data_IF_331718419963
#
_entry.id   IF_331718419963
#
_cell.length_a   1.000
_cell.length_b   1.000
_cell.length_c   1.000
_cell.angle_alpha   90.00
_cell.angle_beta   90.00
_cell.angle_gamma   90.00
#
_symmetry.space_group_name_H-M   'P 1'
#
loop_
_entity.id
_entity.type
_entity.pdbx_description
1 polymer ?
#
# COMPACT_ATOMS: atom_id res chain seq x y z
N UNK A 1 4.51 10.09 11.62
CA UNK A 1 2.78 9.55 11.29
C UNK A 1 3.20 8.41 10.18
N UNK A 2 2.48 7.32 10.10
CA UNK A 2 1.95 6.12 9.35
C UNK A 2 1.41 6.58 8.49
N UNK A 3 1.51 6.32 7.02
CA UNK A 3 0.32 6.83 6.01
C UNK A 3 -0.15 5.25 5.98
N UNK A 4 -1.14 5.37 6.78
CA UNK A 4 -1.91 3.98 6.77
C UNK A 4 -3.30 4.54 5.46
N UNK A 5 -4.03 3.00 5.04
CA UNK A 5 -5.04 3.06 3.98
C UNK A 5 -5.52 2.10 4.53
N UNK A 6 -7.35 1.76 4.32
CA UNK A 6 -7.85 0.83 4.39
C UNK A 6 -8.34 0.39 3.26
N UNK A 7 -8.11 -0.93 2.91
CA UNK A 7 -8.95 -1.47 1.41
C UNK A 7 -9.24 -2.73 2.08
N UNK A 8 -10.67 -2.62 1.31
CA UNK A 8 -11.73 -3.93 1.92
C UNK A 8 -11.55 -4.15 3.36
N UNK A 9 -11.58 -3.25 4.24
CA UNK A 9 -11.63 -3.67 5.83
C UNK A 9 -10.22 -4.05 6.20
N UNK A 10 -9.04 -4.12 5.73
CA UNK A 10 -7.98 -4.41 5.77
C UNK A 10 -6.61 -3.21 5.48
N UNK A 11 -5.74 -2.83 6.80
CA UNK A 11 -5.13 -1.69 7.00
C UNK A 11 -3.63 -2.28 5.81
N UNK A 12 -3.52 -1.10 5.34
CA UNK A 12 -1.83 -1.42 4.55
C UNK A 12 -1.47 0.40 4.87
N UNK A 13 -0.13 -0.36 4.97
CA UNK A 13 1.16 1.42 5.25
C UNK A 13 1.50 1.62 3.78
N UNK A 14 1.23 2.72 3.22
CA UNK A 14 1.46 3.32 2.00
C UNK A 14 2.60 4.04 2.18
N UNK A 15 3.65 3.31 1.08
CA UNK A 15 5.24 4.24 0.93
C UNK A 15 5.30 4.45 -0.48
N UNK A 16 6.18 5.78 -0.88
CA UNK A 16 6.62 5.74 -2.18
C UNK A 16 7.74 5.03 -2.61
N UNK A 17 8.19 4.31 -3.52
CA UNK A 17 9.34 3.65 -3.67
C UNK A 17 9.92 5.08 -5.31
N UNK A 18 11.08 5.32 -4.55
CA UNK A 18 11.44 6.42 -5.74
C UNK A 18 12.80 5.83 -6.53
N UNK A 19 12.84 4.27 -6.72
CA UNK A 19 13.49 3.97 -7.95
C UNK A 19 12.88 3.20 -8.89
N UNK A 20 11.58 3.08 -8.86
CA UNK A 20 10.47 2.47 -9.51
C UNK A 20 9.20 3.50 -9.89
N UNK A 21 9.60 4.99 -8.75
CA UNK A 21 8.43 6.31 -9.01
C UNK A 21 7.00 5.83 -9.20
N UNK A 22 6.51 4.51 -7.54
CA UNK A 22 5.87 4.21 -7.55
C UNK A 22 5.02 4.03 -6.07
N UNK A 23 3.97 4.26 -5.88
CA UNK A 23 3.16 3.31 -4.01
C UNK A 23 3.10 2.44 -4.05
N UNK A 24 3.91 1.64 -3.05
CA UNK A 24 4.05 0.82 -2.45
C UNK A 24 2.96 0.75 -1.26
N UNK A 25 2.40 -0.55 -1.10
CA UNK A 25 0.87 -0.65 -0.57
C UNK A 25 1.18 -1.88 0.29
N UNK A 26 1.79 -2.12 1.72
CA UNK A 26 2.03 -3.08 2.52
C UNK A 26 1.11 -3.41 3.08
N UNK A 27 0.06 -4.89 3.34
CA UNK A 27 -1.17 -5.28 4.14
C UNK A 27 -0.40 -5.50 5.82
N UNK A 28 -0.67 -4.58 6.51
CA UNK A 28 0.15 -4.54 8.20
C UNK A 28 -0.66 -6.43 9.13
N UNK A 29 -1.73 -6.82 8.75
CA UNK A 29 -2.04 -8.01 9.45
C UNK A 29 -2.29 -9.43 8.55
N UNK A 30 -1.58 -9.35 7.85
CA UNK A 30 -1.66 -10.62 6.96
C UNK A 30 -0.17 -11.65 7.28
N UNK A 31 -0.64 -12.42 7.92
CA UNK A 31 0.73 -13.25 8.12
C UNK A 31 0.63 -13.57 6.79
N UNK A 32 2.19 -13.44 6.19
CA UNK A 32 2.62 -13.63 5.03
C UNK A 32 3.31 -12.45 4.42
N UNK A 33 2.87 -11.19 4.19
CA UNK A 33 2.84 -10.18 3.64
C UNK A 33 2.70 -10.26 2.57
N UNK A 34 1.16 -8.98 2.26
CA UNK A 34 0.94 -8.83 0.54
C UNK A 34 1.24 -7.40 0.38
N UNK A 35 2.16 -7.31 -0.79
CA UNK A 35 2.71 -6.27 -1.11
C UNK A 35 1.72 -6.08 -2.58
N UNK A 36 1.83 -4.48 -2.84
CA UNK A 36 1.08 -3.78 -4.21
C UNK A 36 1.51 -2.98 -4.22
N UNK A 37 1.62 -2.22 -6.03
CA UNK A 37 1.75 -1.24 -6.46
C UNK A 37 1.73 -0.79 -7.25
N UNK A 38 0.84 0.51 -7.32
CA UNK A 38 0.34 1.64 -7.90
C UNK A 38 0.64 3.15 -8.74
N UNK A 39 0.51 3.36 -9.12
CA UNK A 39 1.29 4.86 -9.91
C UNK A 39 0.58 6.41 -9.02
N UNK A 40 -0.28 6.23 -8.60
CA UNK A 40 -1.47 7.03 -7.56
C UNK A 40 -1.94 6.46 -6.27
N UNK A 41 -2.05 6.93 -5.69
CA UNK A 41 -3.17 6.99 -4.29
C UNK A 41 -4.62 6.15 -4.50
N UNK A 42 -5.26 6.69 -6.22
CA UNK A 42 -6.70 5.92 -6.34
C UNK A 42 -6.75 4.74 -6.45
N UNK A 43 -5.34 4.32 -7.31
CA UNK A 43 -5.03 3.07 -8.24
C UNK A 43 -4.47 1.67 -6.92
N UNK A 44 -4.31 2.36 -5.91
CA UNK A 44 -4.15 1.51 -4.86
C UNK A 44 -5.47 1.41 -4.19
N UNK A 45 -6.42 1.37 -4.63
CA UNK A 45 -8.12 0.72 -4.29
C UNK A 45 -8.69 0.39 -4.81
N UNK A 46 -8.08 -0.26 -6.34
CA UNK A 46 -9.08 -0.99 -7.26
C UNK A 46 -8.72 -2.61 -6.50
#
# INVERSE_FOLDING_TARGET
MMNLMQINGVNAVITYDPEIEMFRGEFVELNGGADFYAKDIESLKE
#
